data_IF_730079851471
#
_entry.id   IF_730079851471
#
_cell.length_a   1.000
_cell.length_b   1.000
_cell.length_c   1.000
_cell.angle_alpha   90.00
_cell.angle_beta   90.00
_cell.angle_gamma   90.00
#
_symmetry.space_group_name_H-M   'P 1'
#
loop_
_entity.id
_entity.type
_entity.pdbx_description
1 polymer ?
#
# COMPACT_ATOMS: atom_id res chain seq x y z
N UNK A 1 13.22 -10.31 23.79
CA UNK A 1 12.01 -9.31 23.35
C UNK A 1 12.12 -8.90 21.92
N UNK A 2 13.15 -8.63 21.63
CA UNK A 2 13.39 -7.96 20.05
C UNK A 2 12.29 -8.85 18.96
N UNK A 3 12.37 -10.23 18.90
CA UNK A 3 11.81 -11.30 18.16
C UNK A 3 10.33 -10.59 17.67
N UNK A 4 9.61 -9.32 18.73
CA UNK A 4 8.46 -9.12 18.40
C UNK A 4 8.12 -8.20 17.85
N UNK A 5 9.00 -6.95 17.78
CA UNK A 5 9.56 -6.24 16.99
C UNK A 5 8.47 -5.77 15.96
N UNK A 6 8.77 -6.59 15.09
CA UNK A 6 7.93 -6.44 13.82
C UNK A 6 6.16 -7.13 13.89
N UNK A 7 5.93 -7.86 14.31
CA UNK A 7 5.02 -8.53 14.76
C UNK A 7 4.12 -7.30 15.75
N UNK A 8 4.68 -6.43 16.49
CA UNK A 8 4.17 -5.45 17.62
C UNK A 8 4.09 -4.72 16.89
N UNK A 9 4.63 -4.13 15.85
CA UNK A 9 4.17 -2.63 14.46
C UNK A 9 3.24 -3.44 13.85
N UNK A 10 2.95 -4.29 13.24
CA UNK A 10 1.21 -4.57 13.12
C UNK A 10 0.34 -4.57 13.82
N UNK A 11 0.55 -5.16 15.13
CA UNK A 11 -0.72 -5.02 16.23
C UNK A 11 -1.01 -3.68 16.10
N UNK A 12 -0.03 -3.14 16.32
CA UNK A 12 0.20 -1.23 16.78
C UNK A 12 -0.87 -0.66 15.64
N UNK A 13 -0.41 -0.72 14.09
CA UNK A 13 -0.73 -0.18 12.80
C UNK A 13 -2.41 -0.78 12.94
N UNK A 14 -2.94 -1.90 13.55
CA UNK A 14 -4.00 -2.55 13.04
C UNK A 14 -4.83 -1.92 14.38
N UNK A 15 -4.46 -1.30 15.34
CA UNK A 15 -5.35 -1.44 16.85
C UNK A 15 -6.06 -0.25 16.32
N UNK A 16 -5.51 0.98 16.35
CA UNK A 16 -6.32 2.12 16.28
C UNK A 16 -7.60 1.71 15.09
N UNK A 17 -7.09 1.44 13.75
CA UNK A 17 -8.43 1.35 12.41
C UNK A 17 -8.99 0.36 13.00
N UNK A 18 -9.07 -0.91 13.69
CA UNK A 18 -10.00 -1.77 14.00
C UNK A 18 -11.06 -1.41 14.88
N UNK A 19 -10.24 -0.81 16.27
CA UNK A 19 -11.09 -0.08 17.20
C UNK A 19 -12.24 0.55 16.77
N UNK A 20 -12.01 0.98 15.78
CA UNK A 20 -12.56 2.45 15.37
C UNK A 20 -13.27 2.36 14.18
N UNK A 21 -13.24 0.54 13.56
CA UNK A 21 -14.32 0.29 12.69
C UNK A 21 -15.87 0.01 12.91
N UNK A 22 -15.86 -0.13 14.08
CA UNK A 22 -17.37 0.15 14.75
C UNK A 22 -17.96 1.23 15.32
N UNK A 23 -17.37 1.99 15.35
CA UNK A 23 -17.94 3.35 15.33
C UNK A 23 -18.72 3.60 14.86
N UNK A 24 -20.04 4.40 15.20
CA UNK A 24 -21.67 4.24 14.85
C UNK A 24 -21.48 5.54 13.75
N UNK A 25 -20.85 6.33 13.74
CA UNK A 25 -20.79 7.06 12.53
C UNK A 25 -20.29 6.72 10.99
N UNK A 26 -18.98 5.83 11.31
CA UNK A 26 -18.29 5.32 10.12
C UNK A 26 -18.67 3.57 9.66
N UNK A 27 -19.02 3.12 10.78
CA UNK A 27 -19.46 1.71 10.66
C UNK A 27 -18.66 0.86 9.39
N UNK A 28 -17.54 1.71 9.53
CA UNK A 28 -16.00 0.66 8.45
C UNK A 28 -16.47 -1.04 8.27
N UNK A 29 -16.93 -1.99 9.78
CA UNK A 29 -16.94 -3.29 9.64
C UNK A 29 -17.86 -3.58 8.90
N UNK A 30 -18.73 -3.23 8.02
CA UNK A 30 -20.26 -3.14 6.93
C UNK A 30 -19.19 -3.69 5.63
N UNK A 31 -18.48 -2.47 5.62
CA UNK A 31 -17.23 -2.72 4.14
C UNK A 31 -16.54 -3.76 3.79
N UNK A 32 -16.50 -4.46 5.25
CA UNK A 32 -15.22 -5.33 4.93
C UNK A 32 -14.95 -6.38 3.86
N UNK A 33 -16.29 -7.04 3.20
CA UNK A 33 -16.60 -7.90 2.43
C UNK A 33 -16.08 -7.54 1.11
N UNK A 34 -16.11 -5.99 0.70
CA UNK A 34 -15.38 -5.49 -0.45
C UNK A 34 -13.80 -5.29 0.44
N UNK A 35 -13.57 -4.69 1.22
CA UNK A 35 -12.42 -4.43 2.06
C UNK A 35 -11.14 -5.71 1.50
N UNK A 36 -11.95 -6.85 2.61
CA UNK A 36 -11.32 -8.04 1.82
C UNK A 36 -11.20 -8.80 0.78
N UNK A 37 -11.96 -8.69 0.07
CA UNK A 37 -11.95 -9.37 -1.83
C UNK A 37 -10.64 -8.33 -1.87
N UNK A 38 -10.91 -6.63 -1.79
CA UNK A 38 -9.66 -6.07 -2.75
C UNK A 38 -8.18 -6.50 -2.11
N UNK A 39 -8.33 -6.88 -0.46
CA UNK A 39 -7.08 -7.30 0.46
C UNK A 39 -6.42 -8.80 -0.48
N UNK A 40 -7.55 -9.40 -1.08
CA UNK A 40 -7.10 -11.24 -1.06
C UNK A 40 -6.69 -10.81 -2.46
N UNK A 41 -6.91 -10.04 -3.35
CA UNK A 41 -6.44 -10.07 -4.86
C UNK A 41 -4.78 -9.34 -4.44
N UNK A 42 -4.95 -8.42 -3.85
CA UNK A 42 -3.63 -7.29 -3.85
C UNK A 42 -3.06 -8.34 -2.66
N UNK A 43 -2.91 -8.74 -1.87
CA UNK A 43 -1.87 -9.72 -1.03
C UNK A 43 -1.45 -11.21 -2.27
N UNK A 44 -2.41 -11.66 -2.45
CA UNK A 44 -1.85 -12.89 -3.97
C UNK A 44 -1.08 -12.18 -4.53
N UNK A 45 -1.08 -11.23 -5.54
CA UNK A 45 -0.12 -10.13 -6.10
C UNK A 45 1.03 -9.82 -5.10
N UNK A 46 1.20 -9.31 -4.65
CA UNK A 46 2.07 -8.78 -3.86
C UNK A 46 3.16 -9.65 -2.69
N UNK A 47 2.23 -11.01 -2.54
CA UNK A 47 2.72 -11.99 -1.66
C UNK A 47 3.67 -13.08 -2.58
N UNK A 48 3.26 -12.99 -4.12
CA UNK A 48 4.07 -13.84 -4.77
C UNK A 48 5.31 -12.60 -5.42
N UNK A 49 4.90 -11.61 -5.65
CA UNK A 49 6.37 -10.67 -6.03
C UNK A 49 7.36 -10.45 -4.34
N UNK A 50 7.11 -10.71 -3.26
CA UNK A 50 7.54 -10.23 -2.27
C UNK A 50 8.42 -11.79 -2.06
N UNK A 51 7.85 -12.72 -2.38
CA UNK A 51 8.74 -14.28 -2.24
C UNK A 51 9.40 -14.17 -3.43
N UNK A 52 9.37 -13.76 -4.20
CA UNK A 52 9.97 -13.62 -5.46
C UNK A 52 11.33 -12.84 -5.10
N UNK A 53 11.49 -11.55 -4.86
CA UNK A 53 11.96 -10.17 -4.46
C UNK A 53 13.09 -10.80 -3.39
N UNK A 54 12.86 -11.33 -2.57
CA UNK A 54 13.26 -12.28 -1.31
C UNK A 54 14.03 -13.21 -1.44
N UNK A 55 13.70 -14.20 -2.33
CA UNK A 55 14.41 -15.52 -2.54
C UNK A 55 15.73 -14.85 -4.01
N UNK A 56 15.34 -13.75 -4.46
CA UNK A 56 16.50 -13.13 -5.21
C UNK A 56 17.33 -12.26 -4.48
N UNK A 57 17.08 -11.87 -3.07
CA UNK A 57 18.30 -10.90 -2.60
C UNK A 57 17.88 -9.48 -2.69
N UNK A 58 16.63 -8.74 -3.15
CA UNK A 58 16.43 -7.56 -3.56
C UNK A 58 16.22 -7.36 -2.18
N UNK A 59 15.42 -7.67 -1.60
CA UNK A 59 15.00 -7.48 0.22
C UNK A 59 15.16 -8.70 0.91
N UNK A 60 15.20 -8.17 2.11
CA UNK A 60 15.31 -9.53 3.12
C UNK A 60 14.68 -9.00 4.52
N UNK A 61 14.72 -10.22 5.43
CA UNK A 61 14.38 -9.98 6.67
C UNK A 61 15.33 -10.35 8.03
N UNK A 62 15.53 -9.72 8.69
CA UNK A 62 16.47 -9.69 10.11
C UNK A 62 15.73 -10.47 11.01
N UNK A 63 16.48 -11.95 11.69
CA UNK A 63 15.98 -12.99 11.71
C UNK A 63 16.01 -12.46 13.64
N UNK A 64 16.50 -11.53 13.95
CA UNK A 64 16.55 -11.09 15.37
C UNK A 64 14.88 -10.62 15.63
N UNK A 65 14.36 -10.14 15.34
CA UNK A 65 13.01 -9.29 14.93
C UNK A 65 11.80 -10.10 14.30
N UNK A 66 11.87 -11.16 14.51
CA UNK A 66 11.28 -12.37 13.65
C UNK A 66 10.52 -13.51 14.94
N UNK A 67 9.15 -13.82 14.98
CA UNK A 67 8.93 -14.91 15.90
C UNK A 67 9.36 -15.93 15.11
N UNK A 68 9.61 -16.21 13.89
CA UNK A 68 10.48 -17.48 13.33
C UNK A 68 9.53 -17.59 12.37
N UNK A 69 8.40 -18.39 12.04
CA UNK A 69 7.85 -19.20 11.49
C UNK A 69 7.52 -18.68 9.83
N UNK A 70 7.70 -19.29 9.05
CA UNK A 70 7.91 -18.93 7.83
C UNK A 70 6.94 -19.89 7.09
N UNK A 71 6.52 -18.79 5.11
CA UNK A 71 5.50 -19.36 4.95
C UNK A 71 5.69 -19.05 3.69
N UNK A 72 6.21 -19.79 2.25
CA UNK A 72 6.76 -19.42 1.30
C UNK A 72 8.09 -18.48 1.24
N UNK A 73 8.76 -18.75 2.34
CA UNK A 73 10.22 -17.98 2.73
C UNK A 73 10.15 -16.56 3.52
N UNK A 74 8.37 -16.45 3.16
CA UNK A 74 8.62 -15.13 3.61
C UNK A 74 8.15 -15.02 5.33
N UNK A 75 8.15 -14.51 6.40
CA UNK A 75 8.26 -14.65 7.70
C UNK A 75 6.42 -14.31 7.90
N UNK A 76 5.94 -14.98 8.89
CA UNK A 76 4.44 -14.88 9.37
C UNK A 76 3.55 -13.10 9.68
N UNK A 77 4.89 -12.35 10.01
CA UNK A 77 4.71 -11.06 9.80
C UNK A 77 4.51 -10.30 8.78
N UNK A 78 4.96 -10.71 7.78
CA UNK A 78 4.86 -10.26 6.33
C UNK A 78 3.79 -10.64 5.80
N UNK A 79 3.54 -11.61 6.16
CA UNK A 79 1.79 -12.53 5.84
C UNK A 79 0.91 -11.42 6.32
N UNK A 80 1.18 -10.66 7.97
CA UNK A 80 -0.28 -10.19 8.54
C UNK A 80 0.43 -8.40 8.38
N UNK A 81 1.42 -7.94 7.75
CA UNK A 81 1.41 -6.74 7.27
C UNK A 81 0.68 -6.77 5.89
N UNK A 82 0.50 -7.76 4.83
CA UNK A 82 -0.08 -7.69 4.54
C UNK A 82 -1.65 -7.83 4.14
N UNK A 83 -1.93 -7.89 5.57
CA UNK A 83 -3.38 -7.77 5.81
C UNK A 83 -3.78 -6.24 6.24
N UNK A 84 -2.75 -5.83 7.14
CA UNK A 84 -2.93 -4.96 8.52
C UNK A 84 -2.98 -3.56 7.57
N UNK A 85 -1.91 -3.77 6.65
CA UNK A 85 -1.73 -2.48 6.00
C UNK A 85 -2.20 -1.88 5.25
N UNK A 86 -2.78 -2.20 3.86
CA UNK A 86 -4.69 -2.23 3.41
C UNK A 86 -5.70 -2.08 4.47
N UNK A 87 -5.71 -2.56 5.04
CA UNK A 87 -6.87 -2.07 5.99
C UNK A 87 -7.02 -1.42 6.59
N UNK A 88 -5.62 -0.94 7.14
CA UNK A 88 -5.45 0.63 7.57
C UNK A 88 -5.57 2.24 6.69
N UNK A 89 -5.30 1.70 5.65
CA UNK A 89 -4.67 2.34 4.45
C UNK A 89 -7.03 2.79 3.57
N UNK A 90 -6.60 2.04 3.83
CA UNK A 90 -8.78 1.51 3.56
C UNK A 90 -9.46 2.74 4.28
N UNK A 91 -9.02 2.14 5.93
CA UNK A 91 -10.16 2.83 6.91
C UNK A 91 -9.34 4.20 6.81
N UNK A 92 -8.28 4.81 6.90
CA UNK A 92 -7.79 6.33 6.71
C UNK A 92 -9.14 6.84 4.85
N UNK A 93 -8.86 5.95 4.37
CA UNK A 93 -9.31 6.34 2.83
C UNK A 93 -10.82 6.58 3.32
N UNK A 94 -11.91 6.08 3.92
CA UNK A 94 -13.69 5.57 4.47
C UNK A 94 -13.09 7.11 5.59
N UNK A 95 -12.50 6.89 6.55
CA UNK A 95 -12.48 8.51 7.55
C UNK A 95 -12.69 9.44 6.44
N UNK A 96 -11.76 9.38 5.74
CA UNK A 96 -11.39 10.94 4.93
C UNK A 96 -12.61 11.31 3.85
N UNK A 97 -13.35 9.97 3.39
CA UNK A 97 -14.51 9.75 2.80
C UNK A 97 -15.79 10.72 3.31
N UNK A 98 -16.11 10.14 4.67
CA UNK A 98 -16.91 10.81 5.48
C UNK A 98 -16.64 11.78 6.14
N UNK A 99 -15.64 12.52 6.53
CA UNK A 99 -15.37 13.54 6.95
C UNK A 99 -15.48 14.53 5.88
N UNK A 100 -14.19 14.49 4.65
CA UNK A 100 -14.51 15.24 3.53
C UNK A 100 -15.12 14.78 2.36
N UNK A 101 -16.12 16.09 2.57
CA UNK A 101 -16.96 15.62 1.74
C UNK A 101 -17.02 15.73 0.40
N UNK A 102 -16.02 16.49 -0.06
CA UNK A 102 -16.13 17.32 -1.36
C UNK A 102 -14.96 16.58 -1.74
N UNK A 103 -14.56 15.92 -3.09
CA UNK A 103 -13.47 15.89 -4.12
C UNK A 103 -12.82 16.54 -4.31
N UNK A 104 -11.58 17.55 -3.21
CA UNK A 104 -10.73 18.30 -3.10
C UNK A 104 -9.64 18.10 -3.99
N UNK A 105 -9.01 16.80 -4.76
CA UNK A 105 -8.40 16.33 -5.78
C UNK A 105 -9.05 15.73 -6.78
N UNK A 106 -10.13 15.84 -6.65
CA UNK A 106 -10.75 15.38 -8.27
C UNK A 106 -10.63 15.97 -9.53
N UNK A 107 -10.53 17.74 -9.62
CA UNK A 107 -9.86 18.21 -10.69
C UNK A 107 -8.82 17.68 -11.03
N UNK A 108 -7.33 17.65 -10.17
CA UNK A 108 -6.26 17.55 -10.15
C UNK A 108 -5.44 16.17 -10.20
N UNK A 109 -6.60 15.17 -10.25
CA UNK A 109 -6.27 13.51 -10.24
C UNK A 109 -6.07 12.84 -11.12
N UNK A 110 -6.36 13.48 -12.29
CA UNK A 110 -6.35 13.12 -13.49
C UNK A 110 -4.58 12.81 -14.29
N UNK A 111 -4.70 15.10 -14.48
CA UNK A 111 -3.26 15.62 -14.98
C UNK A 111 -1.90 14.99 -13.67
N UNK A 112 -2.21 14.62 -12.40
CA UNK A 112 -1.66 14.20 -11.29
C UNK A 112 -0.85 12.89 -12.10
N UNK A 113 -2.08 11.77 -12.45
CA UNK A 113 -1.73 11.00 -12.61
C UNK A 113 -0.88 10.10 -14.00
N UNK A 114 -1.35 11.28 -15.00
CA UNK A 114 -0.32 11.86 -15.71
C UNK A 114 0.97 11.87 -16.09
N UNK A 115 1.46 13.04 -14.99
CA UNK A 115 2.72 13.06 -14.80
C UNK A 115 3.39 12.20 -14.12
N UNK A 116 2.75 11.68 -13.42
CA UNK A 116 3.33 10.42 -12.39
C UNK A 116 3.87 9.74 -13.32
N UNK A 117 2.71 9.17 -13.97
CA UNK A 117 3.18 8.01 -15.15
C UNK A 117 4.08 8.22 -16.01
N UNK A 118 4.29 9.15 -16.56
CA UNK A 118 5.45 9.75 -17.44
C UNK A 118 6.56 9.54 -16.68
N UNK A 119 6.72 10.73 -15.38
CA UNK A 119 8.41 9.71 -14.28
C UNK A 119 8.31 8.84 -14.46
N UNK A 120 7.51 7.92 -13.64
CA UNK A 120 7.54 6.60 -13.40
C UNK A 120 8.26 5.73 -14.63
N UNK A 121 7.65 6.25 -15.91
CA UNK A 121 7.83 5.01 -17.04
C UNK A 121 9.44 5.59 -17.41
N UNK A 122 9.45 6.59 -17.35
CA UNK A 122 11.21 7.26 -17.44
C UNK A 122 12.01 6.90 -16.55
N UNK A 123 11.91 6.90 -15.22
CA UNK A 123 12.48 6.31 -14.01
C UNK A 123 12.73 4.78 -13.77
N UNK A 124 11.95 4.22 -14.39
CA UNK A 124 12.03 2.80 -14.93
C UNK A 124 12.55 2.43 -15.45
N UNK A 125 12.30 3.04 -16.75
CA UNK A 125 13.13 2.35 -17.96
C UNK A 125 14.60 2.76 -18.04
N UNK A 126 14.98 3.66 -17.24
CA UNK A 126 16.32 4.37 -17.32
C UNK A 126 17.71 3.33 -16.36
N UNK A 127 16.19 2.79 -15.17
CA UNK A 127 16.78 1.97 -14.32
C UNK A 127 16.67 0.46 -14.45
N UNK A 128 16.47 -0.07 -16.01
CA UNK A 128 15.69 -1.58 -16.05
C UNK A 128 16.90 -2.43 -15.45
N UNK A 129 18.12 -2.00 -14.82
CA UNK A 129 19.10 -3.10 -14.44
C UNK A 129 18.73 -2.86 -13.28
N UNK A 130 18.00 -2.27 -12.39
CA UNK A 130 17.41 -2.18 -10.68
C UNK A 130 16.10 -2.72 -10.64
N UNK A 131 16.44 -4.11 -10.28
CA UNK A 131 14.80 -4.69 -10.50
C UNK A 131 13.90 -4.42 -9.19
N UNK A 132 14.37 -3.82 -8.28
CA UNK A 132 13.23 -2.58 -7.49
C UNK A 132 12.74 -1.79 -8.14
N UNK A 133 13.41 -0.93 -8.25
CA UNK A 133 13.19 0.52 -8.89
C UNK A 133 12.26 0.45 -10.48
N UNK A 134 12.85 -0.79 -11.31
CA UNK A 134 12.46 -1.15 -12.57
C UNK A 134 10.44 -1.75 -12.31
N UNK A 135 10.25 -2.63 -11.58
CA UNK A 135 9.26 -3.28 -11.08
C UNK A 135 8.41 -2.48 -10.80
N UNK A 136 8.55 -1.79 -9.57
CA UNK A 136 7.37 -1.07 -8.98
C UNK A 136 7.21 0.20 -9.74
N UNK A 137 8.20 0.72 -10.17
CA UNK A 137 7.59 2.27 -11.46
C UNK A 137 7.18 1.71 -12.39
N UNK A 138 7.25 0.69 -13.29
CA UNK A 138 6.52 0.32 -14.17
C UNK A 138 5.13 -0.29 -13.91
N UNK A 139 5.10 -0.82 -12.94
CA UNK A 139 3.81 -1.53 -12.66
C UNK A 139 2.91 -0.68 -12.28
N UNK A 140 3.50 0.61 -11.20
CA UNK A 140 2.62 1.51 -10.60
C UNK A 140 2.47 2.53 -11.59
N UNK A 141 3.12 2.72 -13.03
CA UNK A 141 2.63 3.73 -14.14
C UNK A 141 1.77 2.69 -15.15
N UNK A 142 1.59 1.47 -15.26
CA UNK A 142 0.65 0.64 -15.74
C UNK A 142 -0.86 1.10 -14.90
N UNK A 143 -0.86 0.24 -13.82
CA UNK A 143 -1.35 0.71 -12.74
C UNK A 143 -2.33 2.02 -12.68
N UNK A 144 -1.79 3.22 -13.03
CA UNK A 144 -2.07 4.57 -13.25
C UNK A 144 -2.98 4.70 -14.59
N UNK A 145 -2.46 4.00 -15.68
CA UNK A 145 -2.46 4.31 -16.91
C UNK A 145 -3.98 3.20 -17.00
N UNK A 146 -4.23 2.08 -16.40
CA UNK A 146 -5.53 1.10 -16.24
C UNK A 146 -6.55 2.35 -15.86
N UNK A 147 -6.41 3.07 -14.92
CA UNK A 147 -7.00 3.88 -14.31
C UNK A 147 -7.70 4.79 -14.71
N UNK A 148 -6.47 5.81 -15.44
CA UNK A 148 -6.68 7.05 -15.82
C UNK A 148 -7.84 6.53 -17.66
N UNK A 149 -7.18 5.50 -18.29
CA UNK A 149 -7.73 5.39 -19.34
C UNK A 149 -8.68 4.16 -19.91
N UNK A 150 -8.34 2.79 -19.01
CA UNK A 150 -9.28 2.13 -18.58
C UNK A 150 -10.66 2.19 -18.21
N UNK A 151 -10.34 2.27 -16.80
CA UNK A 151 -11.17 2.15 -15.90
C UNK A 151 -11.77 3.93 -15.61
N UNK A 152 -11.46 4.36 -16.19
CA UNK A 152 -11.98 6.10 -16.18
C UNK A 152 -12.23 6.11 -14.42
N UNK A 153 -11.47 5.87 -13.63
CA UNK A 153 -11.78 5.65 -12.06
C UNK A 153 -12.28 7.24 -11.31
N UNK A 154 -13.34 7.25 -11.34
CA UNK A 154 -14.27 8.68 -10.66
C UNK A 154 -13.14 9.15 -8.63
N UNK A 155 -13.10 8.12 -8.10
CA UNK A 155 -12.28 7.93 -6.79
C UNK A 155 -10.88 8.40 -6.84
N UNK A 156 -10.17 8.81 -7.92
CA UNK A 156 -8.96 8.97 -8.04
C UNK A 156 -8.32 10.06 -7.19
N UNK A 157 -9.12 11.46 -7.13
CA UNK A 157 -8.81 12.15 -6.51
C UNK A 157 -9.17 12.38 -4.69
N UNK A 158 -10.00 11.38 -4.58
CA UNK A 158 -9.88 10.44 -3.18
C UNK A 158 -8.88 9.60 -3.06
N UNK A 159 -8.66 8.99 -3.60
CA UNK A 159 -7.29 8.02 -3.60
C UNK A 159 -6.21 8.56 -3.12
N UNK A 160 -5.91 10.17 -3.87
CA UNK A 160 -4.58 10.32 -3.60
C UNK A 160 -4.64 11.46 -2.28
N UNK A 161 -5.95 11.59 -1.99
CA UNK A 161 -6.24 12.38 -1.05
C UNK A 161 -5.81 11.29 0.33
N UNK A 162 -6.22 10.00 0.32
CA UNK A 162 -6.03 8.86 1.20
C UNK A 162 -4.46 8.47 1.22
N UNK A 163 -4.47 8.44 -0.10
CA UNK A 163 -3.07 8.34 -0.24
C UNK A 163 -1.47 8.82 0.68
N UNK A 164 -1.78 10.14 0.35
CA UNK A 164 -1.01 11.69 0.67
C UNK A 164 -1.49 11.07 2.58
N UNK A 165 -2.60 10.91 2.73
CA UNK A 165 -2.71 10.67 4.37
C UNK A 165 -1.97 9.51 5.09
N UNK A 166 -2.48 8.12 4.57
CA UNK A 166 -1.86 7.42 4.47
C UNK A 166 0.07 7.46 4.72
N UNK A 167 0.18 8.43 4.21
CA UNK A 167 1.92 8.53 3.99
C UNK A 167 2.46 8.93 5.40
N UNK A 168 1.73 9.66 5.80
CA UNK A 168 2.00 9.91 7.61
C UNK A 168 2.24 8.62 8.39
N UNK A 169 1.61 7.69 8.82
CA UNK A 169 1.39 6.49 9.25
C UNK A 169 2.82 5.82 8.86
N UNK A 170 2.75 5.53 7.41
CA UNK A 170 3.13 4.68 6.98
C UNK A 170 4.92 4.95 7.12
N UNK A 171 5.25 6.90 6.97
CA UNK A 171 7.04 6.68 7.51
C UNK A 171 6.96 6.23 8.53
N UNK A 172 6.11 6.37 9.71
CA UNK A 172 6.58 6.41 11.23
C UNK A 172 6.83 4.68 11.30
N UNK A 173 5.64 3.87 10.64
CA UNK A 173 6.11 2.18 10.34
C UNK A 173 6.97 1.77 9.64
N UNK A 174 6.91 2.20 8.21
CA UNK A 174 8.01 1.62 7.43
C UNK A 174 9.53 2.07 7.92
N UNK A 175 9.51 3.26 8.50
CA UNK A 175 10.42 4.11 9.40
C UNK A 175 11.33 2.77 9.66
N UNK A 176 10.63 2.85 10.61
CA UNK A 176 10.92 1.13 12.05
C UNK A 176 11.66 -0.06 11.42
N UNK A 177 10.75 -0.27 10.52
CA UNK A 177 10.85 -1.57 9.67
C UNK A 177 12.20 -1.22 8.79
N UNK A 178 12.51 -0.22 8.42
CA UNK A 178 13.49 -0.04 7.75
C UNK A 178 15.03 0.33 8.37
N UNK A 179 14.79 0.28 9.79
CA UNK A 179 16.13 0.49 10.36
C UNK A 179 16.01 2.15 11.36
N UNK A 180 14.75 2.87 11.27
CA UNK A 180 14.96 4.19 12.30
C UNK A 180 14.67 3.39 13.86
N UNK A 181 15.25 4.23 14.82
CA UNK A 181 15.30 3.96 16.00
C UNK A 181 15.90 2.59 16.70
N UNK A 182 16.83 1.93 15.54
CA UNK A 182 16.63 0.56 15.97
C UNK A 182 18.32 0.09 15.48
N UNK A 183 18.74 -0.69 16.01
CA UNK A 183 20.25 -0.99 15.54
C UNK A 183 20.91 -1.45 14.30
N UNK A 184 20.04 -2.39 13.80
CA UNK A 184 20.14 -2.67 12.63
C UNK A 184 18.38 -3.08 11.57
N UNK A 185 17.82 -2.73 10.52
CA UNK A 185 16.60 -3.16 10.11
C UNK A 185 15.92 -4.48 10.38
N UNK A 186 15.20 -4.23 10.13
CA UNK A 186 13.79 -5.65 10.40
C UNK A 186 13.92 -5.77 8.64
N UNK A 187 13.45 -4.78 7.64
CA UNK A 187 13.74 -5.08 6.79
C UNK A 187 14.81 -4.60 5.80
N UNK A 188 15.96 -5.30 5.44
CA UNK A 188 17.06 -4.63 4.95
C UNK A 188 16.42 -4.76 3.53
N UNK A 189 17.74 -3.92 2.68
CA UNK A 189 17.58 -3.79 0.79
C UNK A 189 18.52 -3.87 0.25
N UNK A 190 18.68 -4.39 -1.03
CA UNK A 190 19.89 -4.81 -1.76
C UNK A 190 20.10 -3.12 -2.85
N UNK A 191 20.52 -2.42 -2.33
CA UNK A 191 21.26 -1.06 -2.99
C UNK A 191 21.08 -1.15 -4.33
N UNK A 192 22.11 -2.11 -4.76
CA UNK A 192 22.09 -2.65 -6.21
C UNK A 192 20.59 -2.37 -7.08
N UNK A 193 19.67 -3.15 -6.27
CA UNK A 193 18.69 -3.02 -7.32
C UNK A 193 17.83 -1.99 -6.72
N UNK A 194 18.00 -0.67 -6.01
CA UNK A 194 17.19 0.00 -6.03
C UNK A 194 17.85 1.28 -6.46
N UNK A 195 17.49 3.02 -6.57
CA UNK A 195 17.99 3.76 -6.27
C UNK A 195 19.10 4.21 -5.44
N UNK A 196 18.95 3.87 -4.19
CA UNK A 196 19.58 3.93 -3.08
C UNK A 196 19.41 5.54 -2.64
N UNK A 197 18.15 5.66 -2.92
CA UNK A 197 17.66 7.07 -2.65
C UNK A 197 16.95 6.90 -1.25
N UNK A 198 17.00 7.59 -0.01
CA UNK A 198 16.09 7.17 1.06
C UNK A 198 15.61 8.79 1.73
N UNK A 199 14.49 8.29 1.87
CA UNK A 199 13.68 9.20 2.65
C UNK A 199 13.90 9.07 4.26
N UNK A 200 14.88 9.47 5.18
CA UNK A 200 15.38 8.73 6.06
C UNK A 200 16.12 7.02 6.06
N UNK A 201 15.86 6.56 6.37
CA UNK A 201 15.95 4.95 6.38
C UNK A 201 15.18 4.14 4.95
N UNK A 202 13.54 4.67 4.27
CA UNK A 202 13.03 4.16 3.51
C UNK A 202 13.69 4.46 2.12
N UNK A 203 13.74 3.46 1.29
CA UNK A 203 13.92 3.64 -0.47
C UNK A 203 12.87 4.31 -0.57
N UNK A 204 13.03 5.27 -1.67
CA UNK A 204 11.76 5.99 -2.13
C UNK A 204 10.89 5.56 -3.17
N UNK A 205 11.40 4.01 -3.86
CA UNK A 205 10.26 3.32 -4.09
C UNK A 205 9.01 2.83 -2.96
N UNK A 206 9.30 3.05 -2.14
CA UNK A 206 8.48 2.65 -1.16
C UNK A 206 7.12 2.90 -1.16
N UNK A 207 7.26 4.51 -1.36
CA UNK A 207 6.27 5.18 -1.56
C UNK A 207 5.42 4.93 -2.69
N UNK A 208 6.36 4.25 -4.10
CA UNK A 208 5.52 4.02 -4.77
C UNK A 208 4.94 2.84 -5.33
N UNK A 209 5.64 1.78 -3.76
CA UNK A 209 5.09 0.58 -3.89
C UNK A 209 3.24 0.84 -3.24
N UNK A 210 3.68 1.56 -2.22
CA UNK A 210 2.69 1.97 -1.34
C UNK A 210 1.21 2.24 -2.54
N UNK A 211 1.58 3.02 -3.36
CA UNK A 211 0.71 3.80 -4.41
C UNK A 211 0.13 2.63 -5.11
N UNK A 212 0.55 1.60 -5.76
CA UNK A 212 0.62 0.69 -6.35
C UNK A 212 0.02 -0.59 -5.66
N UNK A 213 0.00 -0.49 -4.18
CA UNK A 213 -0.36 -1.08 -3.32
C UNK A 213 -2.16 -1.00 -3.03
N UNK A 214 -2.16 0.33 -2.48
CA UNK A 214 -3.39 0.81 -2.51
C UNK A 214 -4.33 1.02 -3.59
N UNK A 215 -4.01 0.93 -4.49
CA UNK A 215 -4.61 1.46 -5.76
C UNK A 215 -5.48 -0.15 -6.53
N UNK A 216 -4.28 -1.15 -6.32
CA UNK A 216 -4.93 -2.25 -6.56
C UNK A 216 -5.81 -2.52 -5.61
N UNK A 217 -5.96 -2.50 -3.84
CA UNK A 217 -6.79 -2.95 -3.50
C UNK A 217 -8.40 -1.92 -3.28
N UNK A 218 -8.11 -0.61 -3.65
CA UNK A 218 -9.14 0.21 -3.61
C UNK A 218 -10.04 -0.12 -5.44
N UNK A 219 -9.03 -1.17 -6.22
CA UNK A 219 -9.60 -1.02 -7.70
C UNK A 219 -10.90 -2.67 -7.38
N UNK A 220 -10.73 -3.04 -6.74
CA UNK A 220 -11.65 -4.04 -6.06
C UNK A 220 -12.57 -4.08 -5.18
N UNK A 221 -12.33 -2.91 -3.79
CA UNK A 221 -13.15 -2.24 -2.98
C UNK A 221 -14.57 -1.56 -3.37
N UNK A 222 -13.86 -0.60 -5.09
CA UNK A 222 -15.06 0.52 -5.07
C UNK A 222 -16.19 -0.34 -5.64
N UNK A 223 -15.55 -1.39 -6.71
CA UNK A 223 -16.27 -2.19 -7.56
C UNK A 223 -17.71 -2.63 -6.68
N UNK A 224 -18.16 -3.20 -5.65
CA UNK A 224 -19.40 -3.84 -4.87
C UNK A 224 -20.13 -2.46 -4.75
N UNK A 225 -19.58 -1.22 -4.56
CA UNK A 225 -20.57 0.05 -4.26
C UNK A 225 -20.81 0.66 -5.35
N UNK A 226 -20.61 0.71 -6.73
CA UNK A 226 -20.68 0.90 -7.33
C UNK A 226 -21.95 0.68 -8.12
N UNK A 227 -22.26 -1.06 -7.79
CA UNK A 227 -23.52 -2.10 -7.91
C UNK A 227 -24.67 -1.37 -6.79
N UNK A 228 -24.40 -1.46 -5.90
CA UNK A 228 -25.41 -0.90 -5.12
C UNK A 228 -26.01 0.33 -5.29
N UNK A 229 -25.32 1.76 -6.00
CA UNK A 229 -25.65 2.79 -5.91
C UNK A 229 -26.30 2.96 -7.42
N UNK A 230 -25.89 1.78 -8.20
CA UNK A 230 -26.33 1.34 -9.92
C UNK A 230 -28.14 0.98 -9.67
N UNK A 231 -28.30 0.53 -8.52
CA UNK A 231 -29.87 -0.46 -8.82
C UNK A 231 -30.92 0.69 -7.82
N UNK A 232 -30.42 1.86 -7.54
CA UNK A 232 -31.80 2.85 -6.83
C UNK A 232 -32.63 3.22 -8.33
N UNK A 233 -33.43 3.62 -7.94
CA UNK A 233 -34.52 3.68 -9.19
C UNK A 233 -34.31 5.17 -9.18
N UNK A 234 -33.86 6.13 -10.02
CA UNK A 234 -33.62 7.46 -10.12
C UNK A 234 -35.13 8.58 -9.82
N UNK A 235 -35.50 9.22 -9.41
CA UNK A 235 -36.21 9.69 -8.56
C UNK A 235 -37.34 10.22 -10.09
#
# INVERSE_FOLDING_TARGET
MEHFYYLGLDLFTLSFPLLRSFEPKLQFWRKWPGLFTGIAVMATVFLIWDAIFTANGVWGFNPRYLVGPRIAGLPIEEWLFFLVVPYSCVFIYEALRYYVRRDVLGRVARPLSIVLMGVLLVVGLLHIDRLYTAITFLCTAAMLALHVFVLKSPYLGRFYLGYAVSLIPFFLVNGILTGWLLDEPIVWYNNAENLGIRMNTIPIEDSQYLLFFLLLTLTFYERPLKREHGDLPKP
#
